data_IF_354286221737
#
_entry.id   IF_354286221737
#
_cell.length_a   1.000
_cell.length_b   1.000
_cell.length_c   1.000
_cell.angle_alpha   90.00
_cell.angle_beta   90.00
_cell.angle_gamma   90.00
#
_symmetry.space_group_name_H-M   'P 1'
#
loop_
_entity.id
_entity.type
_entity.pdbx_description
1 polymer ?
#
# COMPACT_ATOMS: atom_id res chain seq x y z
N UNK A 1 11.90 -35.46 17.79
CA UNK A 1 10.75 -35.42 16.50
C UNK A 1 10.29 -33.99 16.57
N UNK A 2 9.51 -33.72 17.88
CA UNK A 2 8.40 -32.54 17.73
C UNK A 2 9.85 -31.40 17.57
N UNK A 3 10.90 -30.67 17.82
CA UNK A 3 11.68 -29.57 17.66
C UNK A 3 11.82 -29.32 15.62
N UNK A 4 11.69 -30.31 15.46
CA UNK A 4 12.39 -30.59 13.72
C UNK A 4 11.10 -30.04 13.36
N UNK A 5 9.74 -30.57 13.59
CA UNK A 5 8.40 -30.11 13.16
C UNK A 5 8.04 -28.86 13.47
N UNK A 6 8.35 -28.21 14.83
CA UNK A 6 7.99 -26.90 15.18
C UNK A 6 9.07 -25.79 14.12
N UNK A 7 10.08 -26.47 14.24
CA UNK A 7 11.01 -25.78 12.95
C UNK A 7 10.44 -25.34 11.41
N UNK A 8 10.18 -26.83 11.21
CA UNK A 8 9.69 -26.54 9.60
C UNK A 8 8.50 -25.72 9.58
N UNK A 9 8.03 -26.00 10.44
CA UNK A 9 6.14 -25.28 10.62
C UNK A 9 6.77 -23.46 10.53
N UNK A 10 7.62 -23.66 11.21
CA UNK A 10 7.69 -21.66 11.66
C UNK A 10 8.43 -21.22 10.05
N UNK A 11 8.96 -22.04 9.36
CA UNK A 11 9.93 -21.76 8.49
C UNK A 11 8.98 -21.71 7.13
N UNK A 12 7.86 -22.87 7.36
CA UNK A 12 6.61 -22.44 6.27
C UNK A 12 5.90 -21.51 6.14
N UNK A 13 5.46 -20.71 7.59
CA UNK A 13 4.73 -19.43 8.34
C UNK A 13 5.64 -18.23 7.48
N UNK A 14 7.01 -18.55 8.28
CA UNK A 14 7.74 -16.91 7.82
C UNK A 14 7.73 -17.34 6.13
N UNK A 15 8.15 -18.11 5.16
CA UNK A 15 8.19 -18.22 3.95
C UNK A 15 6.42 -17.47 3.25
N UNK A 16 5.44 -18.53 3.91
CA UNK A 16 4.10 -18.03 3.32
C UNK A 16 4.20 -16.53 3.82
N UNK A 17 4.59 -15.94 4.89
CA UNK A 17 4.40 -14.37 5.47
C UNK A 17 5.30 -13.56 4.53
N UNK A 18 6.31 -14.07 4.18
CA UNK A 18 7.05 -12.96 3.04
C UNK A 18 6.33 -13.19 1.92
N UNK A 19 6.11 -14.18 1.18
CA UNK A 19 4.94 -14.27 -0.12
C UNK A 19 3.64 -13.47 -0.20
N UNK A 20 3.58 -13.36 0.99
CA UNK A 20 2.08 -12.57 1.01
C UNK A 20 2.23 -11.04 1.04
N UNK A 21 3.52 -10.57 1.57
CA UNK A 21 4.04 -9.02 1.12
C UNK A 21 3.58 -8.82 -0.34
N UNK A 22 4.10 -9.35 -0.75
CA UNK A 22 4.67 -9.00 -2.88
C UNK A 22 2.87 -8.53 -3.52
N UNK A 23 2.59 -9.41 -3.47
CA UNK A 23 1.08 -9.50 -3.96
C UNK A 23 -0.09 -8.46 -3.30
N UNK A 24 0.36 -8.38 -1.49
CA UNK A 24 -0.37 -7.23 -1.18
C UNK A 24 0.40 -5.55 -1.33
N UNK A 25 1.60 -5.63 -1.69
CA UNK A 25 2.28 -4.40 -2.54
C UNK A 25 1.62 -3.97 -4.12
N UNK A 26 1.26 -5.00 -4.66
CA UNK A 26 0.91 -4.97 -6.05
C UNK A 26 -0.75 -4.47 -6.14
N UNK A 27 -1.44 -5.02 -5.11
CA UNK A 27 -2.68 -4.78 -4.61
C UNK A 27 -3.10 -3.14 -4.24
N UNK A 28 -2.01 -2.97 -3.38
CA UNK A 28 -2.32 -1.57 -2.42
C UNK A 28 -1.78 -0.10 -3.27
N UNK A 29 -1.20 -0.70 -4.39
CA UNK A 29 -0.26 0.42 -5.43
C UNK A 29 -1.41 2.09 -5.68
N UNK A 30 -2.09 1.52 -6.02
CA UNK A 30 -3.31 2.23 -6.09
C UNK A 30 -4.24 2.80 -5.38
N UNK A 31 -4.73 2.01 -3.93
CA UNK A 31 -5.59 2.45 -3.00
C UNK A 31 -4.93 3.40 -1.61
N UNK A 32 -5.75 4.05 -1.94
CA UNK A 32 -6.07 4.91 0.08
C UNK A 32 -7.08 4.35 0.33
N UNK A 33 -7.22 5.04 1.87
CA UNK A 33 -8.36 5.45 2.69
C UNK A 33 -7.99 6.46 3.02
N UNK A 34 -9.06 7.38 3.32
CA UNK A 34 -9.46 8.82 4.10
C UNK A 34 -9.50 8.47 5.02
N UNK A 35 -9.13 9.22 6.19
CA UNK A 35 -8.15 9.16 7.25
C UNK A 35 -8.60 8.60 8.70
N UNK A 36 -9.91 7.84 8.41
CA UNK A 36 -10.63 6.50 9.30
C UNK A 36 -10.54 5.04 9.27
N UNK A 37 -10.24 4.52 8.22
CA UNK A 37 -10.19 3.25 8.40
C UNK A 37 -9.12 2.75 9.36
N UNK A 38 -9.55 1.69 10.22
CA UNK A 38 -9.03 1.44 11.37
C UNK A 38 -7.39 0.43 10.63
N UNK A 39 -7.02 0.59 9.87
CA UNK A 39 -5.85 0.06 8.99
C UNK A 39 -4.69 -0.32 10.27
N UNK A 40 -4.85 1.07 11.35
CA UNK A 40 -3.69 1.04 12.25
C UNK A 40 -4.21 -0.42 13.59
N UNK A 41 -6.02 -0.38 13.90
CA UNK A 41 -5.84 -1.07 14.67
C UNK A 41 -5.55 -3.02 14.00
N UNK A 42 -6.11 -2.92 13.15
CA UNK A 42 -5.88 -3.91 12.04
C UNK A 42 -4.48 -4.61 11.97
N UNK A 43 -3.45 -3.27 11.55
CA UNK A 43 -1.95 -3.79 11.67
C UNK A 43 -1.52 -3.89 12.87
N UNK A 44 -1.85 -3.14 14.10
CA UNK A 44 -1.52 -3.37 15.19
C UNK A 44 -1.82 -5.11 16.00
N UNK A 45 -3.34 -5.58 15.97
CA UNK A 45 -3.86 -6.64 15.77
C UNK A 45 -2.84 -7.95 14.81
N UNK A 46 -2.43 -7.30 13.94
CA UNK A 46 -2.03 -8.26 13.18
C UNK A 46 -0.48 -8.59 13.82
N UNK A 47 0.33 -7.50 13.85
CA UNK A 47 1.64 -7.93 14.47
C UNK A 47 1.26 -8.32 15.93
N UNK A 48 0.83 -8.41 16.92
CA UNK A 48 0.62 -9.09 17.75
C UNK A 48 0.00 -10.39 17.85
N UNK A 49 -0.61 -10.45 16.39
CA UNK A 49 -1.00 -11.90 16.30
C UNK A 49 0.27 -12.97 16.08
N UNK A 50 1.24 -12.54 15.17
CA UNK A 50 2.18 -12.29 14.22
C UNK A 50 3.87 -12.66 15.43
N UNK A 51 3.75 -12.15 16.21
CA UNK A 51 4.20 -12.52 17.80
C UNK A 51 4.55 -12.89 18.05
N UNK A 52 2.85 -13.34 18.48
CA UNK A 52 2.45 -14.62 19.33
C UNK A 52 2.64 -15.94 18.73
N UNK A 53 2.52 -15.66 17.27
CA UNK A 53 2.49 -17.31 16.57
C UNK A 53 4.13 -17.70 17.03
N UNK A 54 5.08 -16.86 16.60
CA UNK A 54 6.52 -17.20 16.70
C UNK A 54 7.49 -16.98 17.71
N UNK A 55 6.47 -16.49 18.53
CA UNK A 55 6.80 -16.95 20.45
C UNK A 55 6.46 -18.19 20.70
N UNK A 56 5.46 -18.88 20.35
CA UNK A 56 4.80 -20.18 20.22
C UNK A 56 5.44 -21.28 19.62
N UNK A 57 6.32 -20.64 18.92
CA UNK A 57 6.40 -21.99 17.63
C UNK A 57 8.27 -22.15 18.33
N UNK A 58 8.92 -21.63 19.55
CA UNK A 58 10.15 -21.60 19.42
C UNK A 58 10.79 -21.69 18.72
N UNK A 59 10.74 -21.05 17.87
CA UNK A 59 11.97 -20.38 16.78
C UNK A 59 13.82 -21.11 17.48
N UNK A 60 13.87 -21.66 16.64
CA UNK A 60 15.08 -22.19 17.27
C UNK A 60 16.41 -21.39 17.13
N UNK A 61 16.58 -20.39 18.36
CA UNK A 61 17.77 -19.79 18.20
C UNK A 61 18.85 -20.89 18.30
N UNK A 62 19.41 -21.12 16.94
CA UNK A 62 20.45 -21.65 16.84
C UNK A 62 21.77 -21.70 17.52
N UNK A 63 21.57 -22.79 18.69
CA UNK A 63 23.00 -22.98 19.62
C UNK A 63 24.25 -23.20 18.47
N UNK A 64 24.94 -22.22 19.34
CA UNK A 64 26.52 -22.52 19.11
C UNK A 64 26.98 -22.07 17.77
N UNK A 65 27.17 -20.74 17.76
CA UNK A 65 28.44 -19.74 16.82
C UNK A 65 28.34 -18.66 17.17
N UNK A 66 28.93 -17.75 17.07
CA UNK A 66 29.71 -16.14 18.21
C UNK A 66 29.05 -15.00 17.44
N UNK A 67 28.06 -14.63 16.57
CA UNK A 67 27.52 -13.78 15.81
C UNK A 67 26.06 -13.86 16.46
N UNK A 68 26.15 -12.26 17.50
CA UNK A 68 25.18 -11.53 18.11
C UNK A 68 23.80 -13.08 18.04
N UNK A 69 23.70 -13.39 18.96
CA UNK A 69 22.12 -13.45 19.53
C UNK A 69 21.06 -12.54 19.08
N UNK A 70 19.71 -12.96 18.65
CA UNK A 70 18.63 -11.78 18.98
C UNK A 70 17.76 -12.25 19.71
N UNK A 71 17.82 -11.14 20.90
CA UNK A 71 16.70 -11.46 22.30
C UNK A 71 15.44 -12.04 22.23
N UNK A 72 15.46 -13.00 22.76
CA UNK A 72 13.42 -13.08 22.76
C UNK A 72 12.73 -11.64 22.55
N UNK A 73 12.92 -11.10 23.28
CA UNK A 73 12.27 -9.49 23.01
C UNK A 73 12.66 -8.83 21.33
N UNK A 74 13.65 -8.90 21.21
CA UNK A 74 14.06 -8.08 19.72
C UNK A 74 13.49 -9.24 18.65
N UNK A 75 13.20 -10.36 19.02
CA UNK A 75 12.67 -11.00 17.69
C UNK A 75 10.86 -10.71 17.76
N UNK A 76 10.49 -10.87 19.19
CA UNK A 76 8.85 -10.44 19.00
C UNK A 76 8.90 -9.65 17.95
N UNK A 77 9.68 -7.96 18.87
CA UNK A 77 9.60 -6.92 18.12
C UNK A 77 9.53 -6.80 16.78
N UNK A 78 10.50 -7.75 16.05
CA UNK A 78 11.06 -7.77 14.67
C UNK A 78 9.58 -8.37 14.05
N UNK A 79 8.98 -9.78 14.43
CA UNK A 79 8.03 -10.51 14.32
C UNK A 79 6.58 -9.58 14.04
N UNK A 80 6.40 -8.99 15.21
CA UNK A 80 5.10 -8.07 15.40
C UNK A 80 5.06 -6.57 14.00
N UNK A 81 6.43 -6.30 13.96
CA UNK A 81 6.78 -4.83 12.68
C UNK A 81 6.60 -5.65 11.20
N UNK A 82 6.87 -7.08 10.95
CA UNK A 82 6.80 -7.60 9.85
C UNK A 82 5.10 -8.26 10.14
N UNK A 83 4.80 -8.91 10.93
CA UNK A 83 2.94 -8.61 11.13
C UNK A 83 2.14 -7.33 10.53
N UNK A 84 2.53 -6.37 11.56
CA UNK A 84 1.94 -5.25 11.22
C UNK A 84 1.84 -4.17 10.27
N UNK A 85 3.28 -4.77 9.34
CA UNK A 85 3.85 -3.96 7.73
C UNK A 85 2.58 -4.91 7.33
N UNK A 86 2.60 -6.51 7.16
CA UNK A 86 2.16 -7.32 6.41
C UNK A 86 0.42 -6.87 6.17
N UNK A 87 -0.07 -7.06 7.93
CA UNK A 87 -1.39 -6.81 7.32
C UNK A 87 -1.89 -5.05 7.49
N UNK A 88 -1.26 -4.17 7.19
CA UNK A 88 -1.46 -2.67 7.20
C UNK A 88 -1.32 -2.90 5.59
N UNK A 89 -0.36 -3.64 4.63
CA UNK A 89 -0.53 -3.51 3.22
C UNK A 89 -1.64 -4.21 2.83
N UNK A 90 -1.96 -5.15 3.22
CA UNK A 90 -3.56 -6.40 3.05
C UNK A 90 -4.25 -5.26 3.27
N UNK A 91 -4.65 -4.68 4.41
CA UNK A 91 -5.28 -3.41 4.71
C UNK A 91 -5.85 -2.23 3.64
N UNK A 92 -5.09 -2.29 3.29
CA UNK A 92 -4.54 -0.76 1.95
C UNK A 92 -4.84 -1.21 1.13
N UNK A 93 -4.88 -2.68 0.61
CA UNK A 93 -5.39 -3.41 -0.82
C UNK A 93 -6.76 -3.99 -0.54
N UNK A 94 -7.46 -3.73 0.48
CA UNK A 94 -8.86 -3.79 0.75
C UNK A 94 -9.91 -3.21 -0.85
N UNK A 95 -9.67 -2.10 -0.43
CA UNK A 95 -10.27 -1.13 -1.66
C UNK A 95 -10.69 -2.15 -2.79
N UNK A 96 -9.31 -2.59 -3.65
CA UNK A 96 -9.37 -3.50 -4.50
C UNK A 96 -10.39 -4.19 -4.68
N UNK A 97 -10.75 -4.38 -3.74
CA UNK A 97 -11.55 -5.69 -3.62
C UNK A 97 -13.20 -5.32 -3.38
N UNK A 98 -12.89 -4.58 -2.84
CA UNK A 98 -14.48 -4.19 -2.12
C UNK A 98 -15.33 -2.95 -2.76
N UNK A 99 -14.47 -2.25 -3.39
CA UNK A 99 -15.33 -0.72 -4.14
C UNK A 99 -15.34 -1.18 -5.37
N UNK A 100 -17.06 -0.85 -5.73
CA UNK A 100 -18.03 -1.34 -6.59
C UNK A 100 -18.50 0.34 -7.38
N UNK A 101 -18.77 0.79 -6.63
CA UNK A 101 -19.30 2.49 -7.12
C UNK A 101 -18.10 2.93 -7.81
N UNK A 102 -18.26 3.30 -9.03
CA UNK A 102 -17.34 4.22 -9.66
C UNK A 102 -17.74 5.62 -10.08
N UNK A 103 -16.88 6.44 -9.88
CA UNK A 103 -17.02 7.85 -9.93
C UNK A 103 -15.62 8.52 -10.86
N UNK A 104 -16.42 9.14 -11.67
CA UNK A 104 -15.24 10.14 -12.14
C UNK A 104 -15.63 11.58 -12.28
N UNK A 105 -14.34 12.34 -12.05
CA UNK A 105 -14.61 14.02 -11.44
C UNK A 105 -13.36 14.42 -12.29
N UNK A 106 -13.39 15.39 -12.71
CA UNK A 106 -12.51 16.88 -12.91
C UNK A 106 -11.80 17.06 -11.87
N UNK A 107 -10.25 16.85 -11.90
CA UNK A 107 -9.57 17.78 -10.85
C UNK A 107 -8.71 18.95 -11.31
N UNK A 108 -8.23 19.79 -11.18
CA UNK A 108 -6.96 20.57 -11.29
C UNK A 108 -6.00 19.94 -10.88
N UNK A 109 -4.95 20.06 -11.53
CA UNK A 109 -3.34 19.30 -11.03
C UNK A 109 -2.27 20.48 -11.46
N UNK A 110 -1.25 20.15 -10.43
CA UNK A 110 -0.40 21.19 -10.17
C UNK A 110 1.04 19.47 -11.00
N UNK A 111 1.81 20.41 -11.99
CA UNK A 111 2.98 19.31 -11.49
C UNK A 111 3.91 19.48 -10.23
N UNK A 112 4.53 18.73 -10.68
CA UNK A 112 5.53 18.62 -9.16
C UNK A 112 6.91 17.76 -9.40
N UNK A 113 7.67 18.07 -8.83
CA UNK A 113 9.18 17.20 -8.43
C UNK A 113 8.27 15.90 -7.96
N UNK A 114 8.40 14.60 -8.66
CA UNK A 114 8.43 13.34 -7.98
C UNK A 114 9.31 12.41 -7.00
N UNK A 115 9.14 12.30 -6.49
CA UNK A 115 10.43 11.21 -5.97
C UNK A 115 11.56 10.34 -6.60
N UNK A 116 11.93 9.79 -5.58
CA UNK A 116 13.73 8.84 -6.19
C UNK A 116 13.23 8.28 -7.84
N UNK A 117 12.30 7.88 -7.91
CA UNK A 117 11.94 7.20 -9.12
C UNK A 117 11.13 7.27 -10.05
N UNK A 118 10.49 8.34 -9.85
CA UNK A 118 9.38 9.11 -10.41
C UNK A 118 9.67 10.69 -10.50
N UNK A 119 10.01 11.24 -11.30
CA UNK A 119 10.94 12.54 -11.99
C UNK A 119 9.60 13.60 -12.02
N UNK A 120 8.72 13.53 -12.50
CA UNK A 120 7.14 13.97 -12.87
C UNK A 120 6.31 13.47 -11.53
N UNK A 121 5.67 14.51 -11.22
CA UNK A 121 4.40 13.94 -10.30
C UNK A 121 3.04 14.93 -10.68
N UNK A 122 2.19 14.22 -10.31
CA UNK A 122 0.75 15.22 -10.70
C UNK A 122 0.48 15.55 -9.30
N UNK A 123 0.00 16.20 -8.89
CA UNK A 123 -0.43 16.79 -7.40
C UNK A 123 -1.80 17.58 -8.07
N UNK A 124 -3.43 16.94 -7.24
CA UNK A 124 -4.27 17.10 -7.49
C UNK A 124 -5.06 17.36 -5.94
N UNK A 125 -6.33 17.93 -5.85
CA UNK A 125 -6.85 18.02 -4.72
C UNK A 125 -8.06 16.21 -5.05
N UNK A 126 -8.19 15.16 -3.86
CA UNK A 126 -8.76 14.52 -4.58
C UNK A 126 -10.53 14.62 -4.26
N UNK A 127 -11.53 14.04 -5.58
CA UNK A 127 -12.48 14.86 -5.62
C UNK A 127 -13.42 13.39 -4.65
N UNK A 128 -12.82 12.70 -3.95
CA UNK A 128 -13.67 11.64 -2.76
C UNK A 128 -13.05 11.80 -1.38
N UNK A 129 -12.43 13.37 -1.50
CA UNK A 129 -12.15 13.86 0.02
C UNK A 129 -11.11 13.66 1.00
N UNK A 130 -10.56 12.80 0.76
CA UNK A 130 -8.77 12.24 1.13
C UNK A 130 -7.74 13.38 1.43
N UNK A 131 -8.01 14.33 0.73
CA UNK A 131 -6.79 15.84 0.27
C UNK A 131 -6.43 16.17 -0.70
N UNK A 132 -4.54 16.06 -0.35
CA UNK A 132 -4.42 15.84 -1.78
C UNK A 132 -3.41 14.96 -2.21
N UNK A 133 -3.35 14.31 -3.07
CA UNK A 133 -2.72 13.12 -3.82
C UNK A 133 -1.57 13.79 -4.47
N UNK A 134 -0.46 12.66 -4.66
CA UNK A 134 0.42 12.79 -5.26
C UNK A 134 0.59 11.68 -6.34
N UNK A 135 0.49 11.63 -7.33
CA UNK A 135 1.14 10.53 -8.36
C UNK A 135 1.80 10.46 -9.35
N UNK A 136 2.72 9.85 -9.38
CA UNK A 136 3.92 9.50 -10.84
C UNK A 136 2.99 9.88 -11.72
N UNK A 137 3.57 10.44 -12.89
CA UNK A 137 2.56 11.15 -14.23
C UNK A 137 2.94 9.80 -15.53
N UNK A 138 4.20 9.18 -15.20
CA UNK A 138 4.74 7.76 -15.87
C UNK A 138 3.85 6.98 -15.84
N UNK A 139 2.99 6.54 -14.21
CA UNK A 139 2.13 5.66 -14.13
C UNK A 139 1.09 5.26 -14.85
N UNK A 140 0.51 6.53 -14.99
CA UNK A 140 -0.95 6.94 -15.91
C UNK A 140 -0.55 7.43 -17.49
N UNK A 141 0.57 7.06 -18.14
CA UNK A 141 0.82 7.46 -19.21
C UNK A 141 0.63 8.67 -19.46
N UNK A 142 1.22 9.73 -18.67
CA UNK A 142 1.30 11.21 -18.53
C UNK A 142 3.04 11.67 -18.63
N UNK A 143 3.26 11.93 -19.65
CA UNK A 143 4.79 12.16 -19.71
C UNK A 143 4.92 13.38 -20.05
N UNK A 144 4.27 13.67 -20.79
CA UNK A 144 3.84 15.13 -21.22
C UNK A 144 3.10 16.37 -20.91
N UNK A 145 3.05 16.01 -19.48
CA UNK A 145 2.26 17.44 -19.23
C UNK A 145 2.80 18.52 -18.77
N UNK A 146 1.98 19.82 -19.06
CA UNK A 146 1.99 21.35 -18.78
C UNK A 146 2.09 21.92 -17.00
N UNK A 147 2.44 22.43 -16.78
CA UNK A 147 2.82 22.76 -15.45
C UNK A 147 1.49 22.52 -14.53
N UNK A 148 0.28 23.09 -15.36
CA UNK A 148 -1.09 22.88 -14.55
C UNK A 148 -1.94 22.85 -15.93
N UNK A 149 -3.02 21.99 -15.23
CA UNK A 149 -3.83 22.11 -16.41
C UNK A 149 -5.07 21.13 -15.42
N UNK A 150 -6.22 20.52 -16.71
CA UNK A 150 -7.23 19.59 -15.59
C UNK A 150 -7.10 18.23 -15.81
N UNK A 151 -7.49 16.82 -15.04
CA UNK A 151 -7.18 15.99 -15.19
C UNK A 151 -8.70 14.82 -15.06
N UNK A 152 -9.01 14.26 -15.96
CA UNK A 152 -10.09 13.05 -15.50
C UNK A 152 -9.96 12.38 -14.59
N UNK A 153 -10.66 11.93 -13.47
CA UNK A 153 -9.89 11.08 -12.26
C UNK A 153 -11.15 10.36 -12.16
N UNK A 154 -10.97 8.79 -12.54
CA UNK A 154 -11.86 7.84 -12.23
C UNK A 154 -11.56 7.07 -11.36
N UNK A 155 -12.19 6.78 -10.15
CA UNK A 155 -12.61 5.98 -8.86
C UNK A 155 -13.34 5.26 -8.40
N UNK A 156 -13.07 3.82 -7.89
CA UNK A 156 -13.77 2.93 -7.05
C UNK A 156 -13.75 3.50 -5.82
N UNK A 157 -15.17 3.60 -5.24
CA UNK A 157 -14.89 4.00 -4.06
C UNK A 157 -15.85 3.00 -3.19
N UNK A 158 -15.39 2.85 -1.76
CA UNK A 158 -16.22 1.60 -0.87
C UNK A 158 -16.24 2.84 0.44
N UNK A 159 -16.86 1.84 1.01
CA UNK A 159 -16.55 2.06 2.82
C UNK A 159 -15.03 2.20 3.40
N UNK A 160 -14.39 1.35 2.35
CA UNK A 160 -13.16 0.90 2.95
C UNK A 160 -12.36 1.55 2.30
N UNK A 161 -12.73 2.66 1.46
CA UNK A 161 -11.54 2.97 0.80
C UNK A 161 -11.61 3.56 -0.31
N UNK A 162 -10.43 4.17 -1.52
CA UNK A 162 -10.72 4.41 -2.21
C UNK A 162 -9.42 3.32 -3.41
N UNK A 163 -10.13 3.07 -4.73
CA UNK A 163 -8.66 2.26 -5.64
C UNK A 163 -9.07 3.59 -7.13
N UNK A 164 -7.93 3.95 -7.19
CA UNK A 164 -7.58 4.74 -7.95
C UNK A 164 -7.65 4.01 -9.88
N UNK A 165 -8.22 4.13 -10.61
CA UNK A 165 -8.98 2.98 -11.52
C UNK A 165 -7.61 3.85 -12.94
N UNK A 166 -8.32 5.20 -12.92
CA UNK A 166 -7.53 5.94 -14.50
C UNK A 166 -7.48 7.03 -13.87
N UNK A 167 -6.51 7.70 -14.55
CA UNK A 167 -6.38 9.37 -14.65
C UNK A 167 -5.86 9.48 -16.13
N UNK A 168 -6.69 10.59 -16.49
CA UNK A 168 -6.40 11.05 -18.22
C UNK A 168 -6.35 12.67 -18.07
N UNK A 169 -5.57 13.18 -18.85
CA UNK A 169 -5.52 14.76 -19.50
C UNK A 169 -6.82 15.17 -20.21
N UNK A 170 -7.31 16.12 -19.68
CA UNK A 170 -7.93 16.72 -20.30
C UNK A 170 -7.62 17.66 -21.44
N UNK A 171 -7.43 17.28 -22.64
CA UNK A 171 -6.88 18.52 -23.38
C UNK A 171 -7.83 19.66 -23.43
N UNK A 172 -7.39 20.81 -22.89
CA UNK A 172 -8.14 22.35 -23.35
C UNK A 172 -9.15 22.40 -24.71
N UNK A 173 -10.07 22.50 -24.63
CA UNK A 173 -10.63 22.57 -25.79
C UNK A 173 -10.58 23.92 -26.54
N UNK A 174 -9.70 23.64 -27.61
CA UNK A 174 -9.74 24.87 -28.73
C UNK A 174 -11.09 25.54 -28.33
N UNK A 175 -11.61 26.88 -28.44
CA UNK A 175 -12.43 27.73 -28.12
C UNK A 175 -12.50 27.41 -30.20
N UNK A 176 -13.77 27.14 -30.17
CA UNK A 176 -13.78 26.72 -31.96
C UNK A 176 -14.32 27.66 -31.96
N UNK A 177 -13.29 29.25 -32.66
CA UNK A 177 -13.85 30.27 -33.71
C UNK A 177 -15.09 29.74 -34.71
N UNK A 178 -16.60 30.29 -33.95
CA UNK A 178 -17.34 30.20 -35.56
C UNK A 178 -16.99 31.69 -35.56
N UNK A 179 -16.15 31.60 -36.80
CA UNK A 179 -16.99 32.46 -38.04
C UNK A 179 -15.99 33.01 -39.09
#
# INVERSE_FOLDING_TARGET
>A
MLARRKAILGLALLFLLVLSIYPAFIFARDCYAPSLFPRFYIALAGGVIVATLFAVLDFPTTDTSSKRKIGPVEQFVCFALCGAFTTWTWATAIPRFTADRVITAQAAFEKVRGAKSCHTAVQFVDPGGAGTIKTCASLWSLPSLPDRGTISVTEKVSALGVYLVRIELIAPQVPTERQ
#
